data_IF_788802560500
#
_entry.id   IF_788802560500
#
_cell.length_a   1.000
_cell.length_b   1.000
_cell.length_c   1.000
_cell.angle_alpha   90.00
_cell.angle_beta   90.00
_cell.angle_gamma   90.00
#
_symmetry.space_group_name_H-M   'P 1'
#
loop_
_entity.id
_entity.type
_entity.pdbx_description
1 polymer ?
#
# COMPACT_ATOMS: atom_id res chain seq x y z
N UNK A 1 20.13 1.91 4.71
CA UNK A 1 18.97 2.01 4.92
C UNK A 1 17.97 0.89 5.25
N UNK A 2 17.07 1.76 6.36
CA UNK A 2 15.87 0.40 6.56
C UNK A 2 14.61 -0.03 4.64
N UNK A 3 14.21 -0.73 5.02
CA UNK A 3 13.03 -1.00 3.60
C UNK A 3 12.30 0.20 3.71
N UNK A 4 11.53 0.86 5.12
CA UNK A 4 10.82 1.82 4.40
C UNK A 4 11.73 2.98 4.22
N UNK A 5 12.97 3.56 4.27
CA UNK A 5 13.50 4.45 4.22
C UNK A 5 13.63 4.13 2.37
N UNK A 6 13.92 3.20 2.43
CA UNK A 6 14.29 2.81 0.20
C UNK A 6 13.27 2.97 -0.36
N UNK A 7 12.12 2.56 0.46
CA UNK A 7 10.60 3.32 0.12
C UNK A 7 10.06 4.18 -0.49
N UNK A 8 10.72 5.25 0.17
CA UNK A 8 10.64 6.52 0.22
C UNK A 8 11.03 7.05 -0.97
N UNK A 9 12.13 6.55 -1.08
CA UNK A 9 13.12 7.12 -2.76
C UNK A 9 12.59 6.73 -3.71
N UNK A 10 11.60 5.64 -3.81
CA UNK A 10 10.79 5.23 -5.37
C UNK A 10 9.85 6.71 -5.99
N UNK A 11 9.58 7.83 -5.13
CA UNK A 11 8.96 8.86 -5.11
C UNK A 11 10.13 10.07 -5.22
N UNK A 12 11.62 9.77 -5.62
CA UNK A 12 12.02 10.93 -5.72
C UNK A 12 12.19 11.52 -7.15
N UNK A 13 12.58 13.06 -7.75
CA UNK A 13 12.36 13.08 -8.77
C UNK A 13 13.55 13.03 -9.49
N UNK A 14 14.73 12.53 -8.75
CA UNK A 14 16.27 11.93 -9.25
C UNK A 14 16.04 10.57 -9.88
N UNK A 15 15.95 9.92 -11.51
CA UNK A 15 15.68 9.06 -12.14
C UNK A 15 16.70 7.77 -11.53
N UNK A 16 17.86 8.51 -10.83
CA UNK A 16 19.11 7.15 -11.05
C UNK A 16 19.20 7.08 -9.45
N UNK A 17 18.63 7.77 -8.30
CA UNK A 17 18.45 7.60 -7.11
C UNK A 17 17.17 6.60 -6.78
N UNK A 18 15.97 6.65 -7.80
CA UNK A 18 15.11 5.50 -7.59
C UNK A 18 15.63 4.28 -8.28
N UNK A 19 16.48 4.68 -9.12
CA UNK A 19 16.90 3.05 -9.80
C UNK A 19 18.19 2.52 -8.85
N UNK A 20 18.87 3.12 -8.14
CA UNK A 20 19.87 2.46 -7.00
C UNK A 20 18.76 2.31 -5.88
N UNK A 21 17.54 2.93 -5.53
CA UNK A 21 16.74 2.12 -4.62
C UNK A 21 16.18 1.07 -4.86
N UNK A 22 15.71 1.07 -5.75
CA UNK A 22 15.01 -0.37 -6.75
C UNK A 22 15.97 -1.31 -6.55
N UNK A 23 17.63 -1.48 -7.22
CA UNK A 23 18.11 -2.37 -7.43
C UNK A 23 18.53 -3.21 -5.84
N UNK A 24 19.14 -1.85 -4.97
CA UNK A 24 19.58 -2.40 -3.71
C UNK A 24 18.84 -3.31 -2.93
N UNK A 25 16.90 -2.85 -3.08
CA UNK A 25 16.02 -3.83 -2.10
C UNK A 25 16.03 -5.26 -3.25
N UNK A 26 16.16 -5.10 -4.38
CA UNK A 26 16.07 -6.57 -5.07
C UNK A 26 17.75 -7.48 -5.00
N UNK A 27 18.46 -6.42 -4.19
CA UNK A 27 19.82 -7.22 -4.31
C UNK A 27 19.33 -8.03 -2.97
N UNK A 28 18.92 -7.49 -2.39
CA UNK A 28 19.16 -7.80 -0.38
C UNK A 28 18.03 -8.99 -0.75
N UNK A 29 16.40 -9.08 -1.29
CA UNK A 29 15.71 -10.20 -1.64
C UNK A 29 16.10 -11.18 -2.53
N UNK A 30 17.72 -10.58 -3.51
CA UNK A 30 17.94 -11.81 -4.30
C UNK A 30 19.09 -12.92 -3.50
N UNK A 31 19.98 -12.16 -2.32
CA UNK A 31 21.07 -13.07 -1.96
C UNK A 31 19.93 -14.23 -1.44
N UNK A 32 18.60 -13.99 -0.39
CA UNK A 32 18.46 -14.77 -0.05
C UNK A 32 16.70 -15.78 -1.19
N UNK A 33 17.00 -15.45 -2.01
CA UNK A 33 15.86 -15.31 -3.03
C UNK A 33 15.66 -17.55 -3.06
N UNK A 34 16.68 -18.03 -3.07
CA UNK A 34 16.50 -20.00 -3.00
C UNK A 34 15.34 -19.79 -1.30
N UNK A 35 15.41 -19.32 -0.58
CA UNK A 35 14.86 -19.99 0.91
C UNK A 35 14.09 -19.20 0.51
N UNK A 36 13.50 -18.11 0.55
CA UNK A 36 12.35 -17.20 0.55
C UNK A 36 11.67 -18.32 -1.08
N UNK A 37 11.84 -18.33 -1.98
CA UNK A 37 11.34 -19.13 -2.63
C UNK A 37 10.58 -20.63 -2.38
N UNK A 38 11.45 -21.46 -1.61
CA UNK A 38 11.18 -22.65 -1.06
C UNK A 38 10.06 -22.47 -0.28
N UNK A 39 10.17 -20.96 0.95
CA UNK A 39 9.40 -21.00 2.31
C UNK A 39 7.54 -20.87 1.58
N UNK A 40 7.86 -19.70 -0.04
CA UNK A 40 6.64 -19.58 -0.62
C UNK A 40 5.93 -20.76 -0.97
N UNK A 41 6.73 -21.56 -1.93
CA UNK A 41 6.42 -23.01 -2.28
C UNK A 41 5.41 -23.73 -1.26
N UNK A 42 6.27 -23.85 0.04
CA UNK A 42 6.04 -24.43 1.03
C UNK A 42 4.30 -23.80 1.61
N UNK A 43 4.00 -22.46 1.86
CA UNK A 43 2.49 -22.13 2.01
C UNK A 43 2.00 -22.01 0.80
N UNK A 44 2.21 -22.53 -0.80
CA UNK A 44 1.21 -22.51 -1.20
C UNK A 44 0.92 -23.72 -1.59
N UNK A 45 1.71 -25.05 -1.37
CA UNK A 45 1.37 -26.21 -1.26
C UNK A 45 0.39 -26.18 -0.34
N UNK A 46 0.45 -26.08 1.18
CA UNK A 46 -0.25 -26.24 2.40
C UNK A 46 -1.58 -25.55 2.04
N UNK A 47 -1.79 -24.45 1.37
CA UNK A 47 -3.09 -23.61 1.49
C UNK A 47 -3.75 -24.60 0.25
N UNK A 48 -2.88 -24.84 -0.88
CA UNK A 48 -3.68 -26.12 -1.96
C UNK A 48 -3.94 -27.27 -1.22
N UNK A 49 -3.40 -28.00 -0.32
CA UNK A 49 -3.61 -29.48 0.49
C UNK A 49 -5.17 -28.80 1.58
N UNK A 50 -5.12 -27.89 2.25
CA UNK A 50 -6.11 -27.51 2.48
C UNK A 50 -7.44 -27.58 1.82
N UNK A 51 -7.28 -26.50 1.15
CA UNK A 51 -8.30 -25.99 0.77
C UNK A 51 -9.06 -26.17 -0.35
N UNK A 52 -8.19 -27.43 -1.26
CA UNK A 52 -8.47 -27.68 -2.44
C UNK A 52 -8.65 -29.19 -2.31
N UNK A 53 -7.86 -29.76 -1.35
CA UNK A 53 -7.98 -31.29 -1.45
C UNK A 53 -8.61 -31.93 -0.16
N UNK A 54 -8.66 -31.41 0.80
CA UNK A 54 -8.81 -31.62 2.02
C UNK A 54 -10.40 -31.14 1.71
N UNK A 55 -10.46 -29.51 2.19
CA UNK A 55 -11.63 -29.32 2.31
C UNK A 55 -12.48 -29.36 1.05
N UNK A 56 -11.95 -29.38 0.11
CA UNK A 56 -12.93 -29.59 -1.74
C UNK A 56 -13.36 -28.20 -1.91
N UNK A 57 -13.06 -27.44 -1.88
CA UNK A 57 -13.17 -26.03 -2.60
C UNK A 57 -12.90 -26.20 -4.33
N UNK A 58 -13.78 -25.34 -5.24
CA UNK A 58 -13.60 -25.51 -6.64
C UNK A 58 -12.18 -25.09 -6.92
N UNK A 59 -11.89 -24.28 -6.55
CA UNK A 59 -10.72 -23.73 -7.06
C UNK A 59 -9.99 -23.09 -5.39
N UNK A 60 -8.56 -22.66 -5.40
CA UNK A 60 -8.19 -21.91 -4.53
C UNK A 60 -8.64 -20.41 -3.96
N UNK A 61 -9.05 -19.60 -4.88
CA UNK A 61 -9.55 -18.40 -4.10
C UNK A 61 -10.76 -19.17 -4.14
N UNK A 62 -12.07 -19.82 -4.44
CA UNK A 62 -13.35 -20.53 -3.36
C UNK A 62 -12.82 -19.85 -2.75
N UNK A 63 -11.68 -20.65 -1.54
CA UNK A 63 -11.82 -20.86 -0.10
C UNK A 63 -12.13 -19.12 0.48
N UNK A 64 -11.19 -18.29 -0.72
CA UNK A 64 -11.14 -16.97 -0.04
C UNK A 64 -12.75 -15.81 -0.25
N UNK A 65 -13.05 -16.46 -1.65
CA UNK A 65 -14.77 -15.41 -2.09
C UNK A 65 -15.38 -15.72 -0.73
N UNK A 66 -15.35 -17.47 -0.10
CA UNK A 66 -16.20 -18.05 0.90
C UNK A 66 -16.27 -17.14 2.04
N UNK A 67 -14.70 -16.85 2.36
CA UNK A 67 -14.76 -16.12 3.97
C UNK A 67 -15.04 -14.79 3.81
N UNK A 68 -14.97 -13.85 2.51
CA UNK A 68 -15.36 -12.74 1.91
C UNK A 68 -16.98 -12.96 2.01
N UNK A 69 -17.90 -13.74 1.98
CA UNK A 69 -19.04 -13.55 1.43
C UNK A 69 -19.44 -13.27 0.34
N UNK A 70 -18.96 -13.70 -0.53
CA UNK A 70 -18.83 -13.31 -2.32
C UNK A 70 -18.53 -14.81 -3.27
N UNK A 71 -19.72 -14.77 -3.93
CA UNK A 71 -19.85 -15.58 -5.07
C UNK A 71 -18.60 -15.65 -5.81
N UNK A 72 -18.54 -17.16 -6.40
CA UNK A 72 -17.00 -16.86 -7.54
C UNK A 72 -17.37 -16.07 -9.10
N UNK A 73 -18.17 -16.35 -9.07
CA UNK A 73 -18.71 -15.57 -10.04
C UNK A 73 -18.88 -14.04 -10.36
N UNK A 74 -19.01 -13.32 -8.94
CA UNK A 74 -18.52 -11.83 -8.75
C UNK A 74 -17.32 -11.31 -8.85
N UNK A 75 -15.86 -12.28 -8.57
CA UNK A 75 -14.71 -12.14 -8.49
C UNK A 75 -14.49 -12.80 -9.83
N UNK A 76 -15.16 -14.04 -10.65
CA UNK A 76 -14.39 -14.03 -11.99
C UNK A 76 -14.85 -13.08 -12.97
N UNK A 77 -15.99 -12.00 -12.64
CA UNK A 77 -16.44 -10.76 -13.09
C UNK A 77 -15.36 -9.73 -13.53
N UNK A 78 -15.42 -9.06 -11.68
CA UNK A 78 -14.23 -8.28 -11.15
C UNK A 78 -12.59 -8.63 -12.46
N UNK A 79 -12.38 -9.82 -12.49
CA UNK A 79 -10.98 -9.89 -13.08
C UNK A 79 -11.26 -10.05 -14.43
N UNK A 80 -12.40 -10.60 -15.23
CA UNK A 80 -12.65 -10.43 -16.56
C UNK A 80 -12.99 -8.77 -17.29
N UNK A 81 -13.30 -7.82 -16.16
CA UNK A 81 -13.86 -6.25 -16.26
C UNK A 81 -12.36 -6.18 -16.79
N UNK A 82 -11.34 -5.81 -15.18
CA UNK A 82 -9.94 -5.44 -15.15
C UNK A 82 -8.80 -5.85 -16.87
N UNK A 83 -9.07 -7.15 -16.96
CA UNK A 83 -8.21 -7.48 -18.07
C UNK A 83 -8.72 -6.63 -19.79
N UNK A 84 -10.13 -6.70 -19.50
CA UNK A 84 -10.68 -5.57 -20.84
C UNK A 84 -10.23 -4.41 -21.09
N UNK A 85 -9.83 -4.15 -19.28
CA UNK A 85 -9.48 -2.60 -19.10
C UNK A 85 -7.93 -2.27 -19.42
N UNK A 86 -7.24 -3.37 -19.50
CA UNK A 86 -5.99 -3.20 -19.20
C UNK A 86 -5.23 -2.12 -19.80
N UNK A 87 -5.95 -1.72 -21.45
CA UNK A 87 -5.50 -1.02 -22.00
C UNK A 87 -5.35 0.85 -21.22
N UNK A 88 -6.27 1.19 -20.57
CA UNK A 88 -6.63 2.44 -19.48
C UNK A 88 -5.08 2.56 -19.16
N UNK A 89 -4.11 1.56 -18.65
CA UNK A 89 -3.43 1.62 -17.94
C UNK A 89 -1.81 2.03 -18.78
N UNK A 90 -2.17 1.30 -20.04
CA UNK A 90 -1.06 1.50 -20.71
C UNK A 90 -1.45 2.44 -21.44
N UNK A 91 -2.35 3.47 -21.71
CA UNK A 91 -2.32 4.56 -21.95
C UNK A 91 -1.79 5.64 -21.34
N UNK A 92 -2.46 5.37 -19.59
CA UNK A 92 -1.61 6.11 -18.52
C UNK A 92 -0.27 6.30 -18.72
N UNK A 93 0.11 5.08 -18.82
CA UNK A 93 1.74 5.25 -18.51
C UNK A 93 2.46 5.46 -19.98
N UNK A 94 2.33 5.53 -20.69
CA UNK A 94 3.00 6.42 -22.11
C UNK A 94 2.49 7.77 -22.04
N UNK A 95 1.55 8.24 -21.44
CA UNK A 95 1.30 9.65 -20.68
C UNK A 95 2.17 10.21 -20.17
N UNK A 96 2.33 9.47 -18.71
CA UNK A 96 3.38 9.28 -17.71
C UNK A 96 4.61 9.33 -18.01
N UNK A 97 4.90 9.03 -19.42
CA UNK A 97 6.52 8.52 -19.35
C UNK A 97 6.71 9.79 -20.46
N UNK A 98 6.08 10.19 -21.28
CA UNK A 98 5.81 11.41 -22.05
C UNK A 98 6.46 12.57 -20.81
N UNK A 99 5.53 13.40 -20.07
CA UNK A 99 5.46 14.22 -18.80
C UNK A 99 6.98 13.94 -17.75
N UNK A 100 7.00 12.57 -18.16
CA UNK A 100 8.75 12.42 -17.21
C UNK A 100 9.84 12.78 -18.54
N UNK A 101 9.65 13.07 -19.95
CA UNK A 101 10.44 13.13 -20.71
C UNK A 101 11.27 11.45 -21.28
N UNK A 102 10.45 10.85 -21.12
CA UNK A 102 11.07 9.12 -21.09
C UNK A 102 10.35 8.92 -22.11
N UNK A 103 11.30 8.21 -23.03
CA UNK A 103 10.85 7.11 -24.41
C UNK A 103 9.77 6.07 -23.35
N UNK A 104 10.18 5.35 -22.68
CA UNK A 104 9.84 4.30 -21.89
C UNK A 104 9.70 4.31 -20.48
N UNK A 105 8.81 4.21 -19.76
CA UNK A 105 9.22 4.14 -18.31
C UNK A 105 9.57 2.52 -17.85
N UNK A 106 10.78 2.37 -16.85
CA UNK A 106 11.04 1.65 -16.14
C UNK A 106 9.95 1.48 -14.99
N UNK A 107 10.46 0.23 -14.40
CA UNK A 107 9.34 -0.57 -13.29
C UNK A 107 9.61 0.86 -11.87
N UNK A 108 10.34 1.25 -12.17
CA UNK A 108 11.02 2.08 -10.32
C UNK A 108 10.57 3.37 -11.32
N UNK A 109 9.69 4.17 -12.15
CA UNK A 109 9.91 5.08 -12.61
C UNK A 109 8.11 5.06 -11.92
N UNK A 110 7.55 4.30 -11.83
CA UNK A 110 6.05 3.87 -11.94
C UNK A 110 5.55 5.10 -11.03
N UNK A 111 6.32 5.55 -9.72
CA UNK A 111 5.95 6.37 -8.33
C UNK A 111 6.64 8.01 -8.64
N UNK A 112 7.41 8.11 -10.25
CA UNK A 112 7.98 9.42 -10.07
C UNK A 112 7.42 10.32 -10.05
N UNK A 113 7.70 11.27 -9.52
CA UNK A 113 6.47 12.49 -9.49
C UNK A 113 6.48 13.28 -10.69
N UNK A 114 5.45 13.67 -11.70
CA UNK A 114 5.73 14.52 -12.28
C UNK A 114 5.15 15.63 -12.83
N UNK A 115 4.87 16.33 -10.84
CA UNK A 115 4.90 17.76 -10.99
C UNK A 115 6.40 18.34 -10.33
N UNK A 116 6.23 19.09 -9.79
CA UNK A 116 7.50 19.68 -9.39
C UNK A 116 7.13 19.57 -7.45
N UNK A 117 8.08 18.87 -6.89
CA UNK A 117 7.65 18.26 -5.17
C UNK A 117 6.98 19.47 -4.97
N UNK A 118 6.37 19.22 -4.34
CA UNK A 118 5.15 20.24 -3.46
C UNK A 118 6.03 20.29 -1.91
N UNK A 119 6.05 21.26 -1.27
CA UNK A 119 6.41 21.51 0.10
C UNK A 119 6.08 20.49 1.03
N UNK A 120 7.37 19.93 1.76
CA UNK A 120 6.48 18.86 2.61
C UNK A 120 5.91 19.25 3.68
N UNK A 121 4.73 18.60 3.86
CA UNK A 121 3.30 18.97 4.74
C UNK A 121 4.09 18.71 6.32
N UNK A 122 4.42 19.68 7.02
CA UNK A 122 4.04 19.37 8.24
C UNK A 122 3.29 19.07 9.19
N UNK A 123 3.52 17.78 10.09
CA UNK A 123 2.48 16.99 10.40
C UNK A 123 1.47 17.97 11.14
N UNK A 124 1.61 18.49 11.52
CA UNK A 124 0.53 19.46 12.82
C UNK A 124 -0.66 19.78 11.74
N UNK A 125 0.14 20.02 10.32
CA UNK A 125 -1.20 20.64 9.84
C UNK A 125 -1.54 19.84 8.72
N UNK A 126 -0.82 18.64 9.03
CA UNK A 126 -1.77 16.97 8.11
C UNK A 126 -2.77 16.83 8.83
N UNK A 127 -2.55 16.58 10.47
CA UNK A 127 -3.82 16.54 11.34
C UNK A 127 -4.82 17.32 11.02
N UNK A 128 -4.62 18.86 11.50
CA UNK A 128 -5.16 19.91 11.52
C UNK A 128 -6.15 19.52 10.15
N UNK A 129 -5.65 19.08 8.79
CA UNK A 129 -6.32 18.37 7.60
C UNK A 129 -7.42 18.01 7.45
N UNK A 130 -6.67 17.08 7.86
CA UNK A 130 -7.96 15.56 8.51
C UNK A 130 -8.86 15.72 9.39
N UNK A 131 -8.78 16.55 10.46
CA UNK A 131 -10.01 17.23 11.30
C UNK A 131 -11.08 17.92 10.42
N UNK A 132 -10.16 18.59 10.30
CA UNK A 132 -11.19 19.50 9.25
C UNK A 132 -11.76 18.97 8.10
N UNK A 133 -11.15 17.89 7.04
CA UNK A 133 -12.08 16.93 6.16
C UNK A 133 -13.23 16.41 7.10
N UNK A 134 -12.88 15.61 8.62
CA UNK A 134 -13.92 15.09 9.21
C UNK A 134 -14.59 15.58 9.32
N UNK A 135 -14.69 16.68 9.90
CA UNK A 135 -15.91 17.66 10.52
C UNK A 135 -16.56 18.43 9.73
N UNK A 136 -15.83 18.77 8.15
CA UNK A 136 -16.98 19.03 7.12
C UNK A 136 -18.43 17.93 6.85
N UNK A 137 -17.52 16.86 6.79
CA UNK A 137 -18.60 15.79 6.57
C UNK A 137 -19.10 15.25 7.23
N UNK A 138 -19.04 15.08 9.06
CA UNK A 138 -19.93 15.26 9.99
C UNK A 138 -18.77 15.35 11.46
N UNK A 139 -18.95 16.32 12.29
CA UNK A 139 -18.66 16.04 13.34
C UNK A 139 -17.91 15.00 14.15
N UNK A 140 -19.03 14.71 13.78
CA UNK A 140 -19.00 13.09 14.96
C UNK A 140 -17.54 12.32 14.73
N UNK A 141 -16.92 12.10 13.14
CA UNK A 141 -15.97 11.56 12.75
C UNK A 141 -14.83 12.32 13.69
N UNK A 142 -15.13 13.74 13.41
CA UNK A 142 -13.87 14.51 13.79
C UNK A 142 -13.54 14.41 15.05
N UNK A 143 -14.45 14.43 15.99
CA UNK A 143 -13.92 14.01 17.35
C UNK A 143 -13.87 12.40 17.71
N UNK A 144 -14.22 11.22 16.91
CA UNK A 144 -13.52 10.28 16.72
C UNK A 144 -12.08 10.42 16.54
N UNK A 145 -11.57 11.12 15.72
CA UNK A 145 -9.71 11.23 15.19
C UNK A 145 -9.39 12.00 16.49
N UNK A 146 -10.31 12.94 16.87
CA UNK A 146 -9.64 14.03 18.09
C UNK A 146 -9.08 12.67 19.19
N UNK A 147 -9.74 11.79 19.38
CA UNK A 147 -9.70 10.63 20.39
C UNK A 147 -8.47 10.06 20.10
N UNK A 148 -7.95 9.84 18.84
CA UNK A 148 -7.06 8.62 18.51
C UNK A 148 -6.08 9.33 18.62
N UNK A 149 -5.65 10.97 18.98
CA UNK A 149 -4.79 11.86 18.77
C UNK A 149 -4.42 12.08 20.20
N UNK A 150 -5.57 12.15 21.09
CA UNK A 150 -5.71 12.87 22.67
C UNK A 150 -5.10 11.37 23.25
N UNK A 151 -5.85 10.06 22.94
CA UNK A 151 -4.99 9.08 23.68
C UNK A 151 -3.87 8.37 23.17
N UNK A 152 -3.00 9.23 22.65
CA UNK A 152 -1.43 8.69 22.10
C UNK A 152 -1.52 7.66 21.25
N UNK A 153 -3.09 7.21 20.55
CA UNK A 153 -2.65 5.82 19.93
C UNK A 153 -2.79 5.90 18.55
N UNK A 154 -1.83 7.26 18.20
CA UNK A 154 -1.28 6.44 16.48
C UNK A 154 0.34 7.03 16.73
N UNK A 155 0.52 5.71 16.07
CA UNK A 155 2.60 5.41 15.75
C UNK A 155 2.37 6.23 14.08
N UNK A 156 3.03 7.40 14.26
CA UNK A 156 3.33 8.08 12.63
C UNK A 156 4.34 7.92 12.12
N UNK A 157 5.69 7.90 12.98
CA UNK A 157 7.02 8.00 12.52
C UNK A 157 7.43 7.03 11.80
N UNK A 158 8.29 7.47 10.39
CA UNK A 158 9.31 6.06 10.08
C UNK A 158 10.37 5.71 11.07
N UNK A 159 10.72 4.33 11.49
CA UNK A 159 11.68 4.28 12.25
C UNK A 159 12.22 3.07 11.59
N UNK A 160 13.70 2.90 12.43
CA UNK A 160 13.71 1.24 12.66
C UNK A 160 13.22 0.69 13.20
N UNK A 161 13.20 -0.55 12.33
CA UNK A 161 12.45 -1.86 13.31
C UNK A 161 10.60 -1.92 13.67
N UNK A 162 10.12 -0.88 12.26
CA UNK A 162 8.72 -0.43 12.33
C UNK A 162 8.80 -1.20 11.08
N UNK A 163 6.94 -1.58 11.27
CA UNK A 163 6.66 -2.07 10.55
C UNK A 163 6.03 -1.34 9.57
N UNK A 164 6.31 -1.61 8.27
CA UNK A 164 5.67 -0.92 6.84
C UNK A 164 4.53 -1.02 6.79
N UNK A 165 3.63 -0.02 5.88
CA UNK A 165 2.40 0.27 5.54
C UNK A 165 1.31 1.29 6.84
N UNK A 166 0.11 1.28 6.50
CA UNK A 166 -0.43 1.35 7.13
C UNK A 166 -2.02 0.39 7.90
N UNK A 167 -2.29 0.46 9.23
CA UNK A 167 -3.26 -0.02 9.54
C UNK A 167 -3.90 1.01 10.88
N UNK A 168 -5.05 0.48 11.02
CA UNK A 168 -6.03 0.65 12.19
C UNK A 168 -6.76 -0.82 12.98
N UNK A 169 -6.38 -0.98 13.83
CA UNK A 169 -6.94 -1.84 14.67
C UNK A 169 -7.63 -1.46 15.65
N UNK A 170 -8.81 -2.29 15.87
CA UNK A 170 -10.11 -1.73 16.55
C UNK A 170 -10.00 -3.30 18.07
N UNK A 171 -10.16 -3.38 18.59
CA UNK A 171 -10.12 -4.68 19.91
C UNK A 171 -11.65 -4.29 20.58
N UNK A 172 -12.36 -3.71 20.38
CA UNK A 172 -13.79 -3.76 21.23
C UNK A 172 -14.67 -2.56 20.55
N UNK A 173 -15.70 -2.09 20.63
CA UNK A 173 -16.47 -1.30 20.38
C UNK A 173 -16.54 -0.30 21.59
N UNK A 174 -16.53 1.23 21.36
CA UNK A 174 -15.95 1.99 22.74
C UNK A 174 -15.01 2.15 22.67
N UNK A 175 -13.32 1.06 22.63
CA UNK A 175 -12.16 1.85 22.87
C UNK A 175 -11.62 2.44 21.48
N UNK A 176 -11.11 3.60 21.73
CA UNK A 176 -10.30 3.96 20.61
C UNK A 176 -9.19 3.26 19.70
N UNK A 177 -9.61 3.22 18.69
CA UNK A 177 -8.55 2.10 17.69
C UNK A 177 -7.11 2.45 17.93
N UNK A 178 -6.18 1.71 17.46
CA UNK A 178 -4.74 1.52 17.45
C UNK A 178 -4.76 1.77 15.76
N UNK A 179 -3.54 3.12 15.50
CA UNK A 179 -3.19 3.38 14.31
C UNK A 179 -1.78 3.55 14.06
N UNK A 180 -1.28 2.89 13.22
CA UNK A 180 0.12 2.63 12.95
C UNK A 180 0.32 3.09 11.14
N UNK A 181 0.53 4.33 10.89
CA UNK A 181 1.28 4.64 9.58
C UNK A 181 2.98 5.00 9.40
N UNK A 182 3.06 5.30 8.26
CA UNK A 182 4.57 6.04 8.46
C UNK A 182 4.61 7.42 7.21
N UNK A 183 4.57 8.16 7.85
CA UNK A 183 4.14 9.58 7.29
C UNK A 183 5.50 10.00 7.04
N UNK A 184 5.53 10.68 5.53
CA UNK A 184 6.68 11.19 5.25
C UNK A 184 6.64 12.68 4.61
N UNK A 185 5.64 12.95 5.28
CA UNK A 185 5.82 14.27 4.84
C UNK A 185 4.57 14.81 3.23
N UNK A 186 3.96 13.57 2.46
CA UNK A 186 3.57 13.95 1.53
C UNK A 186 2.10 13.99 1.52
N UNK A 187 1.54 14.49 0.58
CA UNK A 187 -0.29 15.11 0.31
C UNK A 187 -0.76 13.74 0.34
N UNK A 188 0.00 12.83 -0.36
CA UNK A 188 -0.61 11.32 -0.22
C UNK A 188 -0.99 10.53 0.89
N UNK A 189 0.53 11.31 1.84
CA UNK A 189 0.06 10.62 3.39
C UNK A 189 -1.00 11.23 4.16
N UNK A 190 -1.62 12.37 3.63
CA UNK A 190 -2.89 13.49 4.43
C UNK A 190 -3.91 12.68 4.25
N UNK A 191 -4.17 11.97 2.74
CA UNK A 191 -4.85 11.62 2.35
C UNK A 191 -5.46 9.64 2.69
N UNK A 192 -4.62 9.38 3.25
CA UNK A 192 -4.30 7.95 3.38
C UNK A 192 -4.92 7.91 4.75
#
# INVERSE_FOLDING_TARGET
>A
LTRGELMSLVRSPDPDLRARAYQELYRVYGDDAPILGLMYQTIVRDWRNEEVTLRKHKTPISARNLANDLPDEVIETLLETCRRNTGVFGRFFKLKARLLGMDKLRRYDIYAPVAKAEKPYAYEKAVAKVLESFSQFDPRFAQMAERVFADDHLDSEVRKGKRGGAFCSTINPGITPWVLLNYQGKADDVAT
#
